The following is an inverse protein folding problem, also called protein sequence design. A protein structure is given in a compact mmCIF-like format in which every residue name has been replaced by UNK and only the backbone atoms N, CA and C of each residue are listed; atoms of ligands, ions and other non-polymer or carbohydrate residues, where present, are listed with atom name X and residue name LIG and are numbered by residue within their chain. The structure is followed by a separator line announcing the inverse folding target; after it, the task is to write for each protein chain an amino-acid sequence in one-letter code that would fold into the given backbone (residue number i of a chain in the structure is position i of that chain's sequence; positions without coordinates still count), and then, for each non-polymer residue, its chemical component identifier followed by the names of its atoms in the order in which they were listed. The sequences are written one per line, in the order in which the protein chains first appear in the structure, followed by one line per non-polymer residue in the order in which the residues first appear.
data_IF_703052631169
#
_entry.id   IF_703052631169
#
_cell.length_a   1.000
_cell.length_b   1.000
_cell.length_c   1.000
_cell.angle_alpha   90.00
_cell.angle_beta   90.00
_cell.angle_gamma   90.00
#
_symmetry.space_group_name_H-M   'P 1'
#
loop_
_entity.id
_entity.type
_entity.pdbx_description
1 polymer ?
#
# COMPACT_ATOMS: atom_id res chain seq x y z
N UNK A 1 -8.79 5.98 -17.41
CA UNK A 1 -9.48 7.37 -17.53
C UNK A 1 -9.26 8.46 -16.38
N UNK A 2 -8.76 9.58 -17.21
CA UNK A 2 -8.20 10.70 -16.42
C UNK A 2 -6.88 10.73 -15.25
N UNK A 3 -5.94 11.37 -15.67
CA UNK A 3 -4.34 10.86 -14.62
C UNK A 3 -3.65 10.05 -14.94
N UNK A 4 -3.72 9.49 -16.00
CA UNK A 4 -3.42 7.70 -15.92
C UNK A 4 -1.98 8.65 -17.01
N UNK A 5 -0.40 7.79 -17.24
CA UNK A 5 0.46 7.91 -18.15
C UNK A 5 0.17 7.53 -19.01
N UNK A 6 -0.40 6.02 -19.48
CA UNK A 6 -0.81 5.39 -20.27
C UNK A 6 -1.93 4.61 -20.17
N UNK A 7 -2.50 3.76 -21.17
CA UNK A 7 -3.47 3.32 -21.33
C UNK A 7 -4.77 3.52 -22.55
N UNK A 8 -5.48 2.59 -22.99
CA UNK A 8 -6.55 2.84 -23.95
C UNK A 8 -7.89 3.28 -22.84
N UNK A 9 -8.77 4.08 -23.46
CA UNK A 9 -10.13 4.16 -22.77
C UNK A 9 -10.93 3.06 -23.46
N UNK A 10 -12.31 3.19 -23.04
CA UNK A 10 -13.14 2.19 -23.63
C UNK A 10 -13.75 2.19 -25.19
N UNK A 11 -13.72 3.36 -25.60
CA UNK A 11 -13.59 3.74 -26.83
C UNK A 11 -12.44 3.57 -27.61
N UNK A 12 -11.22 3.58 -27.22
CA UNK A 12 -10.11 3.37 -28.20
C UNK A 12 -9.91 1.53 -28.04
N UNK A 13 -10.51 0.67 -27.27
CA UNK A 13 -10.24 -0.19 -26.82
C UNK A 13 -11.52 -0.88 -27.90
N UNK A 14 -12.39 -0.56 -28.23
CA UNK A 14 -13.51 -0.59 -29.43
C UNK A 14 -12.81 -0.65 -31.00
N UNK A 15 -12.15 0.79 -30.86
CA UNK A 15 -11.20 0.88 -31.87
C UNK A 15 -10.02 -0.16 -32.68
N UNK A 16 -9.85 -0.65 -31.73
CA UNK A 16 -8.37 -1.35 -31.42
C UNK A 16 -9.29 -2.67 -31.94
N UNK A 17 -9.93 -3.20 -31.62
CA UNK A 17 -10.80 -4.47 -31.49
C UNK A 17 -11.45 -4.46 -33.30
N UNK A 18 -12.12 -3.53 -33.47
CA UNK A 18 -12.33 -2.99 -35.07
C UNK A 18 -11.52 -3.04 -35.91
N UNK A 19 -10.52 -2.89 -35.88
CA UNK A 19 -9.18 -2.77 -36.54
C UNK A 19 -8.80 -3.89 -36.88
N UNK A 20 -8.07 -4.36 -35.41
CA UNK A 20 -7.65 -6.29 -35.71
C UNK A 20 -8.47 -6.85 -36.41
N UNK A 21 -9.77 -7.01 -36.14
CA UNK A 21 -11.00 -7.50 -36.60
C UNK A 21 -10.90 -7.35 -38.68
N UNK A 22 -11.18 -5.95 -38.75
CA UNK A 22 -10.72 -5.96 -40.24
C UNK A 22 -9.22 -6.53 -40.49
N UNK A 23 -8.35 -6.35 -40.39
CA UNK A 23 -7.27 -7.07 -40.48
C UNK A 23 -6.84 -8.45 -40.37
N UNK A 24 -7.85 -9.04 -39.82
CA UNK A 24 -7.85 -10.55 -39.38
C UNK A 24 -7.15 -10.90 -38.73
N UNK A 25 -6.80 -10.14 -37.88
CA UNK A 25 -5.06 -10.40 -36.58
C UNK A 25 -6.46 -10.28 -35.26
N UNK A 26 -7.67 -10.16 -34.62
CA UNK A 26 -7.90 -10.67 -33.88
C UNK A 26 -7.34 -11.63 -33.16
N UNK A 27 -6.90 -12.44 -32.85
CA UNK A 27 -6.31 -13.57 -32.05
C UNK A 27 -5.23 -13.15 -31.81
N UNK A 28 -4.59 -11.95 -32.21
CA UNK A 28 -3.12 -11.68 -31.54
C UNK A 28 -3.24 -10.56 -30.19
N UNK A 29 -4.76 -10.38 -30.26
CA UNK A 29 -4.87 -9.24 -28.49
C UNK A 29 -5.20 -10.44 -27.82
N UNK A 30 -3.99 -11.14 -27.16
CA UNK A 30 -3.67 -12.32 -26.19
C UNK A 30 -4.12 -11.57 -24.68
N UNK A 31 -3.88 -10.38 -24.28
CA UNK A 31 -3.62 -9.88 -23.02
C UNK A 31 -4.61 -9.01 -22.80
N UNK A 32 -5.22 -8.70 -21.41
CA UNK A 32 -5.38 -7.24 -20.95
C UNK A 32 -4.73 -6.81 -20.18
N UNK A 33 -4.34 -5.67 -19.54
CA UNK A 33 -3.32 -5.11 -18.91
C UNK A 33 -4.23 -3.98 -18.40
N UNK A 34 -3.60 -3.65 -16.73
CA UNK A 34 -4.13 -2.83 -15.95
C UNK A 34 -2.78 -2.17 -14.77
N UNK A 35 -2.51 -1.26 -14.27
CA UNK A 35 -1.58 -1.08 -13.41
C UNK A 35 -2.41 0.14 -12.61
N UNK A 36 -2.95 -0.25 -11.21
CA UNK A 36 -3.11 1.04 -10.57
C UNK A 36 -2.62 1.67 -9.86
N UNK A 37 -1.48 1.43 -9.85
CA UNK A 37 -0.06 1.77 -8.69
C UNK A 37 1.06 0.67 -7.86
N UNK A 38 1.56 1.48 -7.18
CA UNK A 38 2.34 0.85 -6.24
C UNK A 38 2.33 1.41 -4.59
N UNK A 39 2.14 0.02 -3.79
CA UNK A 39 1.88 0.49 -2.82
C UNK A 39 0.38 0.93 -2.67
N UNK A 40 -0.45 0.01 -2.95
CA UNK A 40 -2.28 0.58 -2.82
C UNK A 40 -2.80 0.04 -1.14
N UNK A 41 -2.48 0.83 -0.75
CA UNK A 41 -2.93 0.42 0.70
C UNK A 41 -4.65 0.35 1.47
N UNK A 42 -4.92 0.62 0.12
CA UNK A 42 -6.51 0.23 0.45
C UNK A 42 -7.23 -0.95 -0.35
N UNK A 43 -7.97 -2.35 0.23
CA UNK A 43 -8.43 -3.40 -0.71
C UNK A 43 -9.72 -2.85 -1.63
N UNK A 44 -10.47 -2.11 -1.16
CA UNK A 44 -11.21 -1.42 -2.01
C UNK A 44 -11.24 -0.66 -3.28
N UNK A 45 -9.82 0.07 -3.22
CA UNK A 45 -9.23 0.59 -4.60
C UNK A 45 -9.26 -0.84 -5.54
N UNK A 46 -8.47 -1.68 -5.10
CA UNK A 46 -7.84 -2.92 -6.28
C UNK A 46 -9.34 -3.48 -6.29
N UNK A 47 -10.62 -3.85 -5.36
CA UNK A 47 -11.85 -4.38 -5.95
C UNK A 47 -12.51 -3.43 -6.99
N UNK A 48 -12.39 -2.07 -6.79
CA UNK A 48 -13.03 -1.17 -7.57
C UNK A 48 -12.14 -1.67 -9.26
N UNK A 49 -10.88 -1.48 -9.76
CA UNK A 49 -10.26 -1.83 -10.36
C UNK A 49 -10.51 -3.43 -11.24
N UNK A 50 -10.70 -4.48 -10.35
CA UNK A 50 -10.78 -5.54 -10.86
C UNK A 50 -12.03 -5.67 -11.36
N UNK A 51 -13.02 -5.06 -10.63
CA UNK A 51 -14.72 -5.66 -11.45
C UNK A 51 -14.66 -4.05 -12.57
N UNK A 52 -13.52 -3.02 -12.87
CA UNK A 52 -13.81 -2.71 -14.00
C UNK A 52 -13.03 -3.19 -15.33
N UNK A 53 -11.81 -3.61 -15.10
CA UNK A 53 -11.06 -4.65 -15.61
C UNK A 53 -11.75 -6.19 -16.39
N UNK A 54 -12.43 -6.86 -15.37
CA UNK A 54 -13.26 -8.40 -15.38
C UNK A 54 -14.57 -7.43 -16.31
N UNK A 55 -15.04 -6.46 -16.21
CA UNK A 55 -16.08 -6.13 -17.38
C UNK A 55 -15.59 -5.92 -18.61
N UNK A 56 -14.71 -5.23 -18.90
CA UNK A 56 -13.83 -4.87 -19.80
C UNK A 56 -13.48 -6.10 -20.84
N UNK A 57 -12.95 -7.27 -19.80
CA UNK A 57 -12.35 -8.74 -20.74
C UNK A 57 -13.71 -9.07 -21.31
N UNK A 58 -14.67 -8.99 -20.27
CA UNK A 58 -15.86 -9.93 -20.75
C UNK A 58 -16.51 -9.34 -22.22
N UNK A 59 -16.80 -7.89 -22.47
CA UNK A 59 -17.25 -7.47 -23.39
C UNK A 59 -15.86 -7.71 -24.54
N UNK A 60 -14.86 -7.91 -24.15
CA UNK A 60 -13.82 -7.49 -25.08
C UNK A 60 -13.87 -8.84 -26.14
N UNK A 61 -13.91 -10.38 -24.99
CA UNK A 61 -14.39 -11.67 -25.08
C UNK A 61 -15.59 -11.85 -26.29
N UNK A 62 -16.64 -10.97 -25.98
CA UNK A 62 -18.16 -11.09 -25.99
C UNK A 62 -18.05 -10.55 -27.66
N UNK A 63 -16.93 -9.87 -28.11
CA UNK A 63 -16.25 -8.69 -29.10
C UNK A 63 -15.94 -9.75 -30.01
N UNK A 64 -15.57 -11.49 -29.40
CA UNK A 64 -15.18 -11.71 -30.38
C UNK A 64 -13.24 -11.74 -30.80
N UNK A 65 -13.04 -11.57 -29.26
CA UNK A 65 -11.34 -11.35 -28.50
C UNK A 65 -11.58 -12.63 -28.52
N UNK A 66 -11.55 -14.29 -28.69
CA UNK A 66 -11.58 -15.41 -28.34
C UNK A 66 -10.09 -15.47 -27.75
N UNK A 67 -8.74 -15.06 -28.77
CA UNK A 67 -7.72 -14.80 -28.16
C UNK A 67 -7.67 -14.23 -26.67
N UNK A 68 -8.01 -13.69 -26.08
CA UNK A 68 -7.60 -13.60 -24.78
C UNK A 68 -7.54 -14.37 -23.60
N UNK A 69 -6.59 -14.35 -23.10
CA UNK A 69 -6.20 -15.85 -22.80
C UNK A 69 -5.65 -15.34 -21.21
N UNK A 70 -4.98 -13.81 -20.99
CA UNK A 70 -4.26 -12.95 -19.73
C UNK A 70 -5.21 -12.22 -19.45
N UNK A 71 -5.49 -12.55 -18.04
CA UNK A 71 -5.61 -10.23 -17.53
C UNK A 71 -4.33 -10.33 -16.80
N UNK A 72 -3.84 -9.13 -16.97
CA UNK A 72 -2.77 -9.05 -15.63
C UNK A 72 -3.26 -7.79 -15.32
N UNK A 73 -2.98 -7.85 -13.58
CA UNK A 73 -3.49 -7.17 -12.73
C UNK A 73 -2.64 -5.90 -12.62
N UNK A 74 -1.12 -6.57 -13.12
CA UNK A 74 0.04 -5.64 -12.90
C UNK A 74 0.22 -5.96 -11.29
N UNK A 75 1.14 -4.44 -10.54
CA UNK A 75 1.20 -4.42 -9.37
C UNK A 75 0.52 -3.82 -8.71
N UNK A 76 0.55 -3.71 -7.32
CA UNK A 76 -0.11 -2.79 -6.52
C UNK A 76 -0.23 -3.32 -5.12
N UNK A 77 -0.21 -4.77 -5.47
CA UNK A 77 0.40 -5.30 -3.55
C UNK A 77 1.06 -4.76 -2.92
N UNK A 78 0.31 -4.46 -1.21
CA UNK A 78 1.11 -3.43 -0.68
C UNK A 78 1.80 -4.41 0.16
N UNK A 79 2.93 -3.72 0.93
CA UNK A 79 3.29 -3.65 2.30
C UNK A 79 3.22 -3.28 3.24
N UNK A 80 3.03 -4.07 4.51
CA UNK A 80 2.74 -3.29 5.47
C UNK A 80 4.14 -3.22 6.45
N UNK A 81 5.11 -2.27 6.06
CA UNK A 81 6.05 -1.71 6.69
C UNK A 81 6.11 -0.99 8.13
N UNK A 82 5.28 -0.58 8.54
CA UNK A 82 5.02 -0.21 10.32
C UNK A 82 4.09 -1.15 11.27
N UNK A 83 3.54 -2.14 10.47
CA UNK A 83 3.11 -3.28 10.95
C UNK A 83 1.83 -3.40 11.84
N UNK A 84 1.29 -1.68 11.27
CA UNK A 84 -0.01 -0.85 12.31
C UNK A 84 -1.31 -1.90 11.31
N UNK A 85 -1.35 -2.38 10.40
CA UNK A 85 -2.39 -2.81 9.55
C UNK A 85 -3.26 -1.89 9.36
N UNK A 86 -2.80 -0.29 8.99
CA UNK A 86 -4.40 0.36 8.80
C UNK A 86 -3.73 1.00 6.95
N UNK A 87 -4.79 0.95 6.34
CA UNK A 87 -5.15 1.37 4.73
C UNK A 87 -5.50 2.87 5.24
N UNK A 88 -4.97 3.32 4.54
CA UNK A 88 -4.86 4.92 3.59
C UNK A 88 -3.50 5.19 4.46
N UNK A 89 -3.18 4.69 5.31
CA UNK A 89 -1.75 5.06 5.38
C UNK A 89 -0.52 4.98 4.13
N UNK A 90 0.66 5.93 4.06
CA UNK A 90 1.28 5.26 3.10
C UNK A 90 2.57 4.17 3.08
N UNK A 91 2.73 3.80 4.34
CA UNK A 91 3.56 2.55 5.22
C UNK A 91 3.06 1.33 5.18
N UNK A 92 1.84 1.08 5.03
CA UNK A 92 0.83 0.18 5.63
C UNK A 92 -0.59 -0.09 4.77
N UNK A 93 -1.59 -1.56 4.63
CA UNK A 93 -2.34 -1.74 4.33
C UNK A 93 -3.03 -2.23 4.87
N UNK A 94 -4.77 -2.28 4.59
CA UNK A 94 -5.95 -2.80 5.08
C UNK A 94 -6.16 -3.94 5.01
N UNK A 95 -5.29 -5.24 4.49
CA UNK A 95 -5.50 -6.32 3.61
C UNK A 95 -4.49 -7.12 3.67
N UNK A 96 -4.31 -8.69 3.88
CA UNK A 96 -3.51 -9.64 3.30
C UNK A 96 -3.21 -9.86 2.16
N UNK A 97 -2.31 -10.43 1.89
CA UNK A 97 -1.66 -11.47 0.44
C UNK A 97 -3.02 -12.35 -0.12
N UNK A 98 -3.70 -12.78 0.72
CA UNK A 98 -4.82 -13.58 0.93
C UNK A 98 -6.52 -12.97 0.66
N UNK A 99 -6.24 -12.11 1.67
CA UNK A 99 -7.77 -11.31 0.67
C UNK A 99 -7.54 -10.57 -0.50
N UNK A 100 -5.82 -10.31 -0.85
CA UNK A 100 -5.90 -9.96 -2.16
C UNK A 100 -5.88 -10.70 -2.96
N UNK A 101 -5.54 -11.97 -3.30
CA UNK A 101 -5.80 -13.08 -4.12
C UNK A 101 -6.85 -13.27 -4.15
N UNK A 102 -8.00 -13.86 -2.64
CA UNK A 102 -9.45 -14.03 -3.42
C UNK A 102 -10.05 -12.78 -4.13
N UNK A 103 -9.78 -11.92 -3.57
CA UNK A 103 -10.31 -10.42 -4.21
C UNK A 103 -10.25 -10.63 -5.32
N UNK A 104 -9.09 -10.24 -5.95
CA UNK A 104 -8.80 -10.25 -7.42
C UNK A 104 -9.48 -11.81 -8.18
N UNK A 105 -9.22 -13.06 -7.32
CA UNK A 105 -9.91 -14.44 -8.43
C UNK A 105 -12.03 -13.89 -8.47
N UNK A 106 -12.17 -13.47 -7.36
CA UNK A 106 -13.66 -13.68 -6.88
C UNK A 106 -14.61 -12.22 -8.20
N UNK A 107 -13.86 -11.47 -7.89
CA UNK A 107 -14.19 -10.56 -9.06
C UNK A 107 -14.44 -11.03 -10.64
N UNK A 108 -13.32 -11.68 -11.38
CA UNK A 108 -12.85 -12.21 -12.29
C UNK A 108 -13.89 -12.94 -12.51
N UNK A 109 -14.20 -14.28 -11.43
CA UNK A 109 -14.65 -15.31 -11.69
C UNK A 109 -16.61 -15.42 -11.61
N UNK A 110 -16.74 -14.37 -10.91
CA UNK A 110 -18.07 -13.34 -10.75
C UNK A 110 -18.47 -12.82 -12.40
N UNK A 111 -17.49 -12.14 -13.13
CA UNK A 111 -17.74 -11.50 -14.17
C UNK A 111 -18.15 -12.47 -15.21
N UNK A 112 -16.79 -13.40 -15.48
CA UNK A 112 -16.68 -14.56 -16.52
C UNK A 112 -17.64 -15.49 -16.11
N UNK A 113 -18.64 -15.77 -14.95
CA UNK A 113 -19.58 -16.85 -14.73
C UNK A 113 -20.73 -15.75 -15.39
N UNK A 114 -21.55 -14.68 -15.02
CA UNK A 114 -22.09 -14.26 -15.91
C UNK A 114 -22.25 -14.39 -17.48
N UNK A 115 -21.11 -14.08 -17.67
CA UNK A 115 -20.83 -13.47 -18.99
C UNK A 115 -20.60 -14.93 -20.25
N UNK A 116 -20.77 -15.98 -19.30
CA UNK A 116 -20.46 -17.34 -19.98
C UNK A 116 -18.90 -17.45 -20.74
N UNK A 117 -18.21 -16.19 -19.84
CA UNK A 117 -16.78 -16.31 -20.89
C UNK A 117 -15.40 -16.91 -19.82
N UNK A 118 -15.12 -17.92 -20.69
CA UNK A 118 -13.84 -18.95 -20.23
C UNK A 118 -12.87 -17.73 -19.02
N UNK A 119 -12.87 -18.44 -17.45
CA UNK A 119 -11.83 -17.37 -16.96
C UNK A 119 -10.56 -17.45 -17.94
N UNK A 120 -9.68 -16.55 -17.85
CA UNK A 120 -8.05 -16.13 -18.29
C UNK A 120 -7.21 -16.47 -17.25
N UNK A 121 -6.10 -17.36 -17.63
CA UNK A 121 -4.91 -16.81 -16.50
C UNK A 121 -4.27 -15.57 -16.12
N UNK A 122 -4.47 -15.48 -14.68
CA UNK A 122 -4.08 -14.00 -13.87
C UNK A 122 -2.93 -14.48 -13.72
N UNK A 123 -2.16 -12.88 -14.03
CA UNK A 123 -0.85 -12.44 -14.10
C UNK A 123 -1.00 -11.41 -12.97
N UNK A 124 0.15 -11.06 -12.04
CA UNK A 124 0.47 -10.04 -11.34
C UNK A 124 1.59 -9.25 -11.56
N UNK A 125 1.89 -8.41 -11.34
CA UNK A 125 3.57 -7.73 -11.38
C UNK A 125 3.60 -7.21 -9.98
N UNK A 126 3.58 -8.08 -9.03
CA UNK A 126 3.85 -7.81 -7.61
C UNK A 126 5.41 -7.80 -6.89
N UNK A 127 6.16 -6.77 -7.93
CA UNK A 127 7.26 -6.70 -7.54
C UNK A 127 7.43 -6.19 -6.31
N UNK A 128 7.17 -5.11 -5.63
CA UNK A 128 7.63 -4.50 -4.02
C UNK A 128 7.31 -6.04 -2.88
N UNK A 129 6.03 -6.79 -3.17
CA UNK A 129 5.54 -7.59 -2.45
C UNK A 129 6.75 -9.03 -1.95
N UNK A 130 7.56 -9.31 -3.21
CA UNK A 130 8.37 -10.02 -3.29
C UNK A 130 9.70 -9.48 -2.62
N UNK A 131 9.91 -8.30 -3.15
CA UNK A 131 11.61 -7.55 -3.35
C UNK A 131 11.74 -6.94 -1.51
N UNK A 132 10.44 -6.56 -1.10
CA UNK A 132 10.14 -5.70 0.30
C UNK A 132 11.76 -6.22 1.70
N UNK A 133 11.20 -7.36 1.65
CA UNK A 133 11.84 -8.29 3.01
C UNK A 133 13.08 -9.00 2.72
N UNK A 134 13.46 -8.82 1.63
CA UNK A 134 14.78 -9.69 1.16
C UNK A 134 16.01 -8.96 1.49
N UNK A 135 16.43 -7.71 2.17
CA UNK A 135 17.24 -7.09 2.37
C UNK A 135 17.84 -5.99 3.58
N UNK A 136 18.38 -6.19 4.46
CA UNK A 136 19.02 -5.30 5.83
C UNK A 136 19.85 -4.71 5.24
N UNK A 137 19.97 -3.28 5.66
CA UNK A 137 20.94 -2.10 5.86
C UNK A 137 21.21 -1.90 7.48
N UNK A 138 22.95 -2.75 7.48
CA UNK A 138 23.37 -2.48 8.95
C UNK A 138 24.39 -1.38 8.81
N UNK A 139 24.87 -0.61 9.92
CA UNK A 139 25.83 0.60 10.10
C UNK A 139 25.72 0.63 11.61
N UNK A 140 27.29 1.25 11.87
CA UNK A 140 27.34 1.38 12.90
C UNK A 140 27.14 2.59 13.39
N UNK A 141 27.12 2.88 14.34
CA UNK A 141 26.55 4.28 15.61
C UNK A 141 27.86 5.07 16.08
N UNK A 142 28.39 5.71 15.21
CA UNK A 142 29.72 5.78 14.84
C UNK A 142 29.60 7.51 16.01
N UNK A 143 29.08 7.57 16.83
CA UNK A 143 28.73 9.09 17.83
C UNK A 143 27.49 9.58 18.45
N UNK A 144 27.35 9.80 19.71
CA UNK A 144 26.27 9.96 20.16
C UNK A 144 26.49 11.21 21.17
N UNK A 145 25.54 12.19 21.02
CA UNK A 145 25.99 13.30 21.75
C UNK A 145 24.37 13.95 22.44
N UNK A 146 24.84 13.49 23.77
CA UNK A 146 23.20 12.96 25.11
C UNK A 146 23.47 14.66 25.54
N UNK A 147 22.61 15.39 25.68
CA UNK A 147 22.39 16.76 26.17
C UNK A 147 21.67 16.51 27.72
N UNK A 148 21.78 15.55 28.55
CA UNK A 148 21.46 15.25 29.93
C UNK A 148 22.62 15.95 30.68
N UNK A 149 23.94 16.27 30.26
CA UNK A 149 24.56 17.21 30.94
C UNK A 149 24.89 19.23 31.06
N UNK A 150 23.60 19.07 30.69
CA UNK A 150 23.05 20.88 30.21
C UNK A 150 23.23 21.48 31.91
N UNK A 151 23.69 21.48 32.74
CA UNK A 151 23.83 22.56 34.22
C UNK A 151 23.46 23.82 33.67
N UNK A 152 22.17 23.94 34.46
CA UNK A 152 21.35 25.36 33.89
C UNK A 152 22.15 26.03 35.16
N UNK A 153 23.19 26.93 35.09
CA UNK A 153 23.59 28.26 35.90
C UNK A 153 22.52 28.97 36.58
N UNK A 154 22.13 29.01 37.78
CA UNK A 154 21.11 29.57 37.97
C UNK A 154 19.74 29.28 38.68
N UNK A 155 19.80 28.07 39.99
CA UNK A 155 18.88 27.87 41.06
C UNK A 155 19.72 28.87 41.68
N UNK A 156 18.95 30.13 42.61
CA UNK A 156 20.12 30.47 43.71
C UNK A 156 19.01 29.91 44.83
N UNK A 157 19.74 29.02 46.03
CA UNK A 157 19.07 28.30 46.86
C UNK A 157 18.26 29.61 47.60
N UNK A 158 16.62 28.71 47.74
CA UNK A 158 16.23 29.69 49.04
C UNK A 158 16.90 29.65 50.68
N UNK A 159 16.54 30.79 51.31
CA UNK A 159 17.45 30.41 52.37
C UNK A 159 16.60 29.76 53.23
N UNK A 160 17.51 29.38 54.07
CA UNK A 160 17.41 28.28 54.99
C UNK A 160 16.26 28.40 56.29
N UNK A 161 15.51 28.70 56.37
CA UNK A 161 14.62 28.64 58.10
C UNK A 161 15.47 27.67 59.08
N UNK A 162 16.19 28.46 59.93
CA UNK A 162 16.94 28.20 60.83
C UNK A 162 15.84 28.23 62.32
N UNK A 163 15.47 27.16 62.36
CA UNK A 163 14.61 26.52 63.87
C UNK A 163 15.51 27.35 65.08
N UNK A 164 15.08 27.82 65.64
CA UNK A 164 15.67 28.23 67.07
C UNK A 164 15.82 27.29 67.84
N UNK A 165 17.12 26.55 68.48
CA UNK A 165 17.64 26.24 69.19
C UNK A 165 17.13 26.66 70.63
N UNK A 166 16.76 26.28 71.49
CA UNK A 166 16.43 26.51 73.17
C UNK A 166 17.55 25.70 73.70
N UNK A 167 18.17 26.23 74.61
CA UNK A 167 18.95 26.05 75.79
C UNK A 167 19.48 27.04 76.38
N UNK A 168 19.13 27.53 78.10
CA UNK A 168 19.74 27.95 79.07
C UNK A 168 19.70 29.37 79.14
N UNK A 169 19.31 30.13 80.08
CA UNK A 169 19.43 30.88 80.90
C UNK A 169 20.35 30.53 82.15
N UNK A 170 21.43 30.94 82.20
CA UNK A 170 22.63 30.88 83.45
C UNK A 170 21.97 32.04 84.13
N UNK A 171 21.74 31.76 85.66
CA UNK A 171 21.52 33.17 86.49
C UNK A 171 21.80 32.44 88.28
N UNK A 172 23.27 33.41 88.50
CA UNK A 172 23.59 33.27 89.43
C UNK A 172 22.36 34.10 90.77
N UNK A 173 22.46 33.63 91.75
CA UNK A 173 22.19 34.47 92.95
C UNK A 173 22.32 33.55 94.52
N UNK A 174 23.05 33.48 94.89
CA UNK A 174 23.34 33.28 96.57
C UNK A 174 23.86 32.07 97.30
#
# INVERSE_FOLDING_TARGET
GDGGKFGLDAAELVSVCASLRRAGKLECLRLLHFHVGSQVSRIRTIKAAMREASHLYTELHAMGAKGLEYLDVGGGLAVDYDGSGRGGSDSSMDYSMQNYANDVVAALQDACSRAAAPPPTVVSESGRAIASHHSVLIFDVVGIQDTADRHIPGEVGAPSDQQPTAAASGGDSE
#
